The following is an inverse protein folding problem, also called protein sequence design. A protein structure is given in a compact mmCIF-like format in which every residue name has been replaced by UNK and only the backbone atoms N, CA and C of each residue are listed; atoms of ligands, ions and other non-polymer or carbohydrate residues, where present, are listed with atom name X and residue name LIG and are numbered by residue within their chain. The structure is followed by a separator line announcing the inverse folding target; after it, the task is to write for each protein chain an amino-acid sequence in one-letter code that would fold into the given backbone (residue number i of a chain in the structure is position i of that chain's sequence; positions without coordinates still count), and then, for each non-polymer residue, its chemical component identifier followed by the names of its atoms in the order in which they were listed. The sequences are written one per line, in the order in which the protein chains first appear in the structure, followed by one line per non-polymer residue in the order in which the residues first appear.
data_IF_038946444116
#
_entry.id   IF_038946444116
#
_cell.length_a   1.000
_cell.length_b   1.000
_cell.length_c   1.000
_cell.angle_alpha   90.00
_cell.angle_beta   90.00
_cell.angle_gamma   90.00
#
_symmetry.space_group_name_H-M   'P 1'
#
loop_
_entity.id
_entity.type
_entity.pdbx_description
1 polymer ?
#
# COMPACT_ATOMS: atom_id res chain seq x y z
N UNK A 1 -10.54 -42.79 84.83
CA UNK A 1 -10.91 -43.55 84.39
C UNK A 1 -11.98 -43.20 83.55
N UNK A 2 -12.48 -43.60 82.44
CA UNK A 2 -13.58 -43.16 81.19
C UNK A 2 -15.10 -43.30 81.96
N UNK A 3 -16.45 -42.90 81.68
CA UNK A 3 -16.53 -43.13 80.17
C UNK A 3 -16.77 -42.56 78.59
N UNK A 4 -16.47 -42.85 77.77
CA UNK A 4 -17.71 -42.50 76.49
C UNK A 4 -18.46 -41.12 76.14
N UNK A 5 -17.53 -40.71 74.87
CA UNK A 5 -18.77 -40.53 72.88
C UNK A 5 -19.52 -40.05 73.39
N UNK A 6 -19.22 -38.79 72.64
CA UNK A 6 -20.43 -38.03 71.97
C UNK A 6 -20.30 -37.82 70.17
N UNK A 7 -20.95 -38.34 69.45
CA UNK A 7 -21.22 -38.27 68.20
C UNK A 7 -20.67 -37.42 67.22
N UNK A 8 -19.51 -38.87 66.23
CA UNK A 8 -19.31 -38.19 65.21
C UNK A 8 -20.47 -37.69 64.24
N UNK A 9 -19.98 -36.36 63.26
CA UNK A 9 -20.89 -36.02 62.16
C UNK A 9 -19.51 -36.05 60.92
N UNK A 10 -19.81 -37.04 60.13
CA UNK A 10 -19.17 -36.83 58.76
C UNK A 10 -20.14 -36.35 58.04
N UNK A 11 -20.24 -35.00 57.58
CA UNK A 11 -21.04 -34.38 56.28
C UNK A 11 -20.12 -33.34 55.63
N UNK A 12 -19.76 -33.57 54.14
CA UNK A 12 -19.59 -32.24 53.45
C UNK A 12 -18.31 -32.27 52.47
N UNK A 13 -17.94 -33.62 52.48
CA UNK A 13 -17.25 -33.87 50.82
C UNK A 13 -17.79 -34.15 49.53
N UNK A 14 -18.95 -35.05 49.59
CA UNK A 14 -19.61 -35.23 48.82
C UNK A 14 -20.78 -34.39 48.39
N UNK A 15 -21.54 -33.40 49.57
CA UNK A 15 -22.33 -32.00 48.97
C UNK A 15 -21.54 -31.04 48.43
N UNK A 16 -19.89 -30.46 48.88
CA UNK A 16 -20.04 -29.16 48.23
C UNK A 16 -18.96 -29.70 46.69
N UNK A 17 -18.83 -30.67 46.60
CA UNK A 17 -18.70 -31.30 45.15
C UNK A 17 -20.00 -31.45 44.20
N UNK A 18 -21.01 -31.72 44.67
CA UNK A 18 -22.09 -31.85 43.97
C UNK A 18 -22.72 -30.42 44.02
N UNK A 19 -22.68 -29.16 44.96
CA UNK A 19 -23.43 -28.46 45.02
C UNK A 19 -22.22 -27.18 43.58
N UNK A 20 -20.72 -27.77 43.72
CA UNK A 20 -20.02 -27.07 43.17
C UNK A 20 -20.55 -27.76 41.45
N UNK A 21 -20.82 -28.89 40.76
CA UNK A 21 -21.15 -29.32 39.50
C UNK A 21 -22.97 -29.23 39.19
N UNK A 22 -23.86 -28.98 40.69
CA UNK A 22 -24.83 -27.97 40.35
C UNK A 22 -24.85 -26.39 40.06
N UNK A 23 -24.05 -26.09 40.96
CA UNK A 23 -23.94 -24.34 40.44
C UNK A 23 -23.48 -24.21 39.18
N UNK A 24 -22.52 -25.06 38.23
CA UNK A 24 -22.15 -25.10 36.97
C UNK A 24 -23.30 -25.42 36.04
N UNK A 25 -24.47 -25.93 36.38
CA UNK A 25 -25.40 -26.75 35.48
C UNK A 25 -26.41 -25.15 35.39
N UNK A 26 -26.21 -24.25 36.00
CA UNK A 26 -27.14 -22.71 35.72
C UNK A 26 -26.27 -21.76 35.12
N UNK A 27 -25.13 -22.23 34.75
CA UNK A 27 -23.77 -20.97 34.21
C UNK A 27 -24.26 -20.67 32.74
N UNK A 28 -24.70 -19.40 32.41
CA UNK A 28 -24.63 -18.89 31.04
C UNK A 28 -23.81 -19.46 30.15
N UNK A 29 -23.92 -20.36 28.96
CA UNK A 29 -22.19 -20.73 28.40
C UNK A 29 -22.66 -19.52 26.87
N UNK A 30 -21.41 -19.24 27.06
CA UNK A 30 -21.33 -18.39 25.39
C UNK A 30 -20.42 -19.27 24.30
N UNK A 31 -20.08 -18.36 23.22
CA UNK A 31 -19.50 -18.82 22.40
C UNK A 31 -18.53 -17.82 21.79
N UNK A 32 -17.60 -18.27 21.54
CA UNK A 32 -15.65 -17.66 21.09
C UNK A 32 -15.82 -18.07 19.32
N UNK A 33 -15.65 -17.00 19.01
CA UNK A 33 -15.33 -16.77 17.08
C UNK A 33 -14.41 -15.65 16.91
N UNK A 34 -13.79 -16.30 16.01
CA UNK A 34 -12.76 -15.48 15.62
C UNK A 34 -11.84 -16.33 14.13
N UNK A 35 -10.90 -14.88 13.54
CA UNK A 35 -10.25 -15.65 12.66
C UNK A 35 -8.86 -15.49 12.56
N UNK A 36 -8.39 -16.08 12.37
CA UNK A 36 -6.46 -16.71 12.52
C UNK A 36 -6.15 -15.87 11.21
N UNK A 37 -5.11 -15.16 11.13
CA UNK A 37 -4.19 -14.25 9.96
C UNK A 37 -2.61 -14.14 10.68
N UNK A 38 -2.06 -14.53 9.80
CA UNK A 38 -0.33 -13.68 9.61
C UNK A 38 -0.50 -12.26 10.09
N UNK A 39 0.60 -11.82 10.21
CA UNK A 39 1.29 -10.84 10.64
C UNK A 39 0.94 -9.62 9.53
N UNK A 40 0.83 -10.26 8.09
CA UNK A 40 0.35 -9.10 6.72
C UNK A 40 -0.64 -9.40 6.86
N UNK A 41 -1.74 -9.91 7.46
CA UNK A 41 -3.01 -9.70 7.26
C UNK A 41 -3.56 -11.00 6.50
N UNK A 42 -3.18 -12.11 5.90
CA UNK A 42 -3.21 -13.16 4.98
C UNK A 42 -4.21 -14.34 6.34
N UNK A 43 -5.11 -14.46 6.04
CA UNK A 43 -6.29 -15.87 6.98
C UNK A 43 -5.41 -16.95 6.59
N UNK A 44 -5.12 -17.81 7.85
CA UNK A 44 -4.32 -19.12 8.10
C UNK A 44 -5.62 -20.40 8.14
N UNK A 45 -5.76 -20.84 6.66
CA UNK A 45 -6.54 -22.12 6.58
C UNK A 45 -6.10 -23.26 7.45
N UNK A 46 -7.07 -24.03 8.09
CA UNK A 46 -6.55 -25.07 8.93
C UNK A 46 -5.46 -25.30 9.54
N UNK A 47 -5.34 -24.32 10.51
CA UNK A 47 -4.59 -23.89 11.67
C UNK A 47 -5.29 -24.66 13.10
N UNK A 48 -4.42 -24.72 13.77
CA UNK A 48 -4.76 -25.85 15.26
C UNK A 48 -5.00 -24.71 15.68
N UNK A 49 -6.79 -24.54 16.78
CA UNK A 49 -6.37 -23.32 17.26
C UNK A 49 -7.01 -24.05 18.51
N UNK A 50 -6.00 -23.84 20.03
CA UNK A 50 -6.15 -24.27 21.33
C UNK A 50 -7.00 -23.41 22.18
N UNK A 51 -7.67 -23.81 23.27
CA UNK A 51 -8.43 -22.81 23.93
C UNK A 51 -7.93 -23.56 25.47
N UNK A 52 -7.24 -22.48 26.04
CA UNK A 52 -6.30 -23.32 27.31
C UNK A 52 -7.39 -21.87 29.02
N UNK A 53 -6.34 -23.01 29.80
CA UNK A 53 -6.80 -22.35 30.97
C UNK A 53 -5.61 -21.21 31.48
N UNK A 54 -6.02 -20.36 31.98
CA UNK A 54 -4.68 -19.29 32.59
C UNK A 54 -3.22 -19.89 33.18
N UNK A 55 -3.03 -21.13 33.35
CA UNK A 55 -2.50 -22.45 33.59
C UNK A 55 -1.73 -22.68 32.44
N UNK A 56 -1.84 -22.44 31.30
CA UNK A 56 -1.29 -23.24 29.85
C UNK A 56 -2.14 -24.34 29.83
N UNK A 57 -2.94 -25.11 30.68
CA UNK A 57 -3.48 -26.47 30.67
C UNK A 57 -4.76 -26.50 29.66
N UNK A 58 -4.72 -27.27 28.45
CA UNK A 58 -5.65 -27.65 27.81
C UNK A 58 -6.83 -27.72 28.24
N UNK A 59 -7.71 -27.10 27.50
CA UNK A 59 -9.09 -27.09 27.52
C UNK A 59 -10.14 -27.59 26.48
N UNK A 60 -10.07 -27.12 24.99
CA UNK A 60 -10.31 -27.59 24.26
C UNK A 60 -9.53 -27.17 22.94
N UNK A 61 -9.62 -28.10 21.83
CA UNK A 61 -9.01 -27.70 20.48
C UNK A 61 -9.88 -27.64 19.33
N UNK A 62 -9.78 -26.66 18.49
CA UNK A 62 -10.68 -26.51 17.04
C UNK A 62 -9.48 -26.29 16.00
N UNK A 63 -9.69 -26.46 14.44
CA UNK A 63 -9.24 -25.84 13.42
C UNK A 63 -9.75 -24.87 13.01
N UNK A 64 -9.44 -23.98 12.30
CA UNK A 64 -9.72 -22.85 11.45
C UNK A 64 -10.18 -22.99 10.15
N UNK A 65 -10.87 -23.30 9.61
CA UNK A 65 -11.55 -23.46 8.39
C UNK A 65 -11.21 -23.23 7.12
N UNK A 66 -11.07 -24.65 5.93
CA UNK A 66 -10.26 -24.43 4.97
C UNK A 66 -10.85 -23.66 3.87
N UNK A 67 -9.62 -23.36 2.50
CA UNK A 67 -10.05 -22.39 2.05
C UNK A 67 -10.95 -23.43 1.12
N UNK A 68 -12.34 -22.91 0.90
CA UNK A 68 -13.05 -22.99 -0.58
C UNK A 68 -12.67 -22.29 -2.03
N UNK A 69 -12.87 -23.10 -2.72
CA UNK A 69 -12.53 -22.45 -4.15
C UNK A 69 -11.36 -21.68 -4.15
N UNK A 70 -9.96 -22.35 -3.83
CA UNK A 70 -8.45 -21.26 -3.33
C UNK A 70 -8.99 -20.00 -3.36
N UNK A 71 -9.87 -19.04 -3.02
CA UNK A 71 -9.09 -17.67 -3.26
C UNK A 71 -10.83 -17.34 -2.26
N UNK A 72 -11.86 -17.91 -1.48
CA UNK A 72 -12.43 -17.26 -0.93
C UNK A 72 -12.62 -18.19 0.36
N UNK A 73 -12.80 -17.75 1.66
CA UNK A 73 -13.31 -18.14 3.15
C UNK A 73 -12.68 -19.31 3.90
N UNK A 74 -11.52 -19.03 4.38
CA UNK A 74 -10.54 -20.22 5.18
C UNK A 74 -10.50 -19.18 6.90
N UNK A 75 -9.67 -19.59 7.45
CA UNK A 75 -9.23 -18.90 8.75
C UNK A 75 -10.31 -18.73 10.12
N UNK A 76 -10.91 -18.81 10.13
CA UNK A 76 -12.29 -19.07 10.90
C UNK A 76 -12.21 -20.31 11.41
N UNK A 77 -12.47 -20.09 13.62
CA UNK A 77 -12.48 -20.75 14.19
C UNK A 77 -13.43 -20.41 15.18
N UNK A 78 -14.01 -21.39 16.20
CA UNK A 78 -15.69 -21.43 17.01
C UNK A 78 -15.32 -22.06 18.37
N UNK A 79 -15.16 -22.16 19.21
CA UNK A 79 -15.72 -22.45 20.32
C UNK A 79 -16.59 -21.83 21.11
N UNK A 80 -17.59 -23.38 21.02
CA UNK A 80 -19.13 -23.45 21.50
C UNK A 80 -18.97 -24.09 23.07
N UNK A 81 -20.21 -23.55 23.47
CA UNK A 81 -20.83 -23.51 25.59
C UNK A 81 -19.65 -23.30 26.47
N UNK A 82 -19.02 -22.38 26.58
CA UNK A 82 -17.63 -21.83 27.01
C UNK A 82 -18.19 -20.90 27.91
N UNK A 83 -17.79 -20.98 29.92
CA UNK A 83 -18.36 -20.79 30.74
C UNK A 83 -17.52 -19.29 30.65
N UNK A 84 -17.92 -17.94 31.41
CA UNK A 84 -17.42 -17.01 32.05
C UNK A 84 -16.29 -17.15 32.42
N UNK A 85 -15.00 -16.67 32.28
CA UNK A 85 -13.95 -16.77 32.73
C UNK A 85 -12.72 -16.54 32.15
N UNK A 86 -11.41 -16.22 32.48
CA UNK A 86 -10.00 -16.01 31.77
C UNK A 86 -9.41 -17.64 30.91
N UNK A 87 -9.26 -16.87 29.80
CA UNK A 87 -8.10 -18.42 28.96
C UNK A 87 -7.34 -17.44 28.13
N UNK A 88 -6.80 -18.41 27.56
CA UNK A 88 -5.39 -18.43 26.44
C UNK A 88 -6.03 -19.21 25.27
N UNK A 89 -6.21 -18.54 23.98
CA UNK A 89 -6.11 -19.15 22.77
C UNK A 89 -4.98 -19.33 22.33
N UNK A 90 -4.12 -20.47 22.19
CA UNK A 90 -3.30 -20.38 21.17
C UNK A 90 -3.51 -20.59 19.94
N UNK A 91 -3.03 -20.48 18.68
CA UNK A 91 -3.08 -21.06 17.23
C UNK A 91 -1.54 -20.92 16.82
N UNK A 92 -1.76 -22.56 16.53
CA UNK A 92 -0.47 -23.15 15.72
C UNK A 92 -0.26 -22.49 14.23
N UNK A 93 0.59 -21.72 13.75
CA UNK A 93 0.79 -20.88 12.04
C UNK A 93 1.86 -22.06 11.48
N UNK A 94 2.27 -23.09 11.80
CA UNK A 94 2.80 -23.67 11.42
C UNK A 94 4.70 -23.54 11.24
N UNK A 95 4.91 -22.25 12.14
CA UNK A 95 5.94 -21.33 12.14
C UNK A 95 6.36 -21.53 13.32
N UNK A 96 7.95 -20.76 13.51
CA UNK A 96 8.44 -20.91 14.65
C UNK A 96 8.05 -20.45 16.19
N UNK A 97 6.91 -19.50 15.73
CA UNK A 97 6.23 -19.01 16.23
C UNK A 97 4.49 -18.51 16.47
N UNK A 98 4.41 -19.23 17.10
CA UNK A 98 2.69 -19.39 16.71
C UNK A 98 1.82 -18.03 17.39
N UNK A 99 0.63 -18.36 17.66
CA UNK A 99 0.30 -17.25 18.14
C UNK A 99 -0.62 -17.15 19.76
N UNK A 100 -0.32 -16.61 20.95
CA UNK A 100 -0.79 -16.33 22.26
C UNK A 100 -1.60 -15.53 22.59
N UNK A 101 -2.74 -15.67 22.77
CA UNK A 101 -3.73 -14.69 23.54
C UNK A 101 -4.70 -14.51 24.42
N UNK A 102 -4.00 -14.22 25.78
CA UNK A 102 -5.20 -13.77 26.68
C UNK A 102 -6.40 -12.94 26.72
N UNK A 103 -7.49 -14.03 27.11
CA UNK A 103 -8.87 -13.17 27.12
C UNK A 103 -10.09 -13.64 28.13
N UNK A 104 -10.73 -12.50 28.21
CA UNK A 104 -11.42 -12.26 29.46
C UNK A 104 -12.91 -12.59 28.65
N UNK A 105 -13.76 -13.28 28.97
CA UNK A 105 -14.91 -14.06 28.54
C UNK A 105 -15.81 -13.38 29.91
N UNK A 106 -16.66 -12.24 29.13
CA UNK A 106 -17.83 -11.83 29.97
C UNK A 106 -19.30 -12.98 29.80
N UNK A 107 -20.14 -12.23 30.34
CA UNK A 107 -21.44 -13.12 30.23
C UNK A 107 -22.03 -12.49 28.93
N UNK A 108 -21.16 -13.10 27.82
CA UNK A 108 -21.65 -12.56 26.51
C UNK A 108 -21.09 -13.07 25.60
N UNK A 109 -21.20 -13.56 23.80
CA UNK A 109 -20.66 -14.09 22.88
C UNK A 109 -19.71 -13.21 22.46
N UNK A 110 -18.12 -13.59 22.39
CA UNK A 110 -16.82 -12.95 22.00
C UNK A 110 -16.76 -13.40 20.57
N UNK A 111 -16.66 -12.46 19.84
CA UNK A 111 -15.54 -12.00 18.63
C UNK A 111 -14.29 -11.39 19.00
N UNK A 112 -13.23 -12.51 18.57
CA UNK A 112 -12.09 -12.21 18.56
C UNK A 112 -11.50 -11.25 17.64
N UNK A 113 -12.33 -11.13 16.03
CA UNK A 113 -12.13 -10.53 15.22
C UNK A 113 -11.28 -11.12 14.48
N UNK A 114 -10.25 -10.61 14.15
CA UNK A 114 -8.25 -11.12 13.46
C UNK A 114 -7.34 -10.97 14.54
N UNK A 115 -7.14 -12.19 14.75
CA UNK A 115 -6.38 -13.12 15.44
C UNK A 115 -4.65 -13.10 14.78
N UNK A 116 -3.66 -12.31 15.15
CA UNK A 116 -2.22 -12.28 14.25
C UNK A 116 -2.02 -12.54 15.09
N UNK A 117 -0.51 -12.94 15.04
CA UNK A 117 1.24 -12.88 15.53
C UNK A 117 1.44 -11.21 15.64
N UNK A 118 1.43 -10.49 16.31
CA UNK A 118 1.91 -9.26 16.53
C UNK A 118 2.90 -9.57 17.46
N UNK A 119 4.66 -9.44 17.21
CA UNK A 119 5.33 -9.28 17.82
C UNK A 119 5.08 -7.68 18.41
N UNK A 120 5.25 -7.24 19.62
CA UNK A 120 4.78 -6.08 20.54
C UNK A 120 6.43 -5.35 20.44
N UNK A 121 6.64 -4.82 19.56
CA UNK A 121 8.36 -3.95 19.26
C UNK A 121 8.19 -3.70 20.94
N UNK A 122 9.49 -3.66 21.43
CA UNK A 122 9.92 -3.10 22.91
C UNK A 122 9.28 -1.54 23.02
N UNK A 123 8.16 -1.88 23.76
CA UNK A 123 7.67 -0.31 24.32
C UNK A 123 8.91 0.72 25.15
N UNK A 124 9.09 1.43 24.09
CA UNK A 124 9.99 2.56 24.52
C UNK A 124 9.21 3.27 25.76
N UNK A 125 9.43 3.32 26.88
CA UNK A 125 9.06 4.12 28.05
C UNK A 125 9.59 5.54 27.50
N UNK A 126 8.51 6.47 26.92
CA UNK A 126 8.94 8.01 26.76
C UNK A 126 9.14 8.89 27.71
N UNK A 127 10.60 8.25 28.22
CA UNK A 127 11.35 9.33 28.91
C UNK A 127 11.37 10.36 28.24
N UNK A 128 10.91 11.80 29.50
CA UNK A 128 10.66 12.94 28.87
C UNK A 128 11.49 13.96 27.57
N UNK A 129 11.16 13.42 26.86
CA UNK A 129 11.71 14.22 25.50
C UNK A 129 11.53 15.34 25.69
N UNK A 130 12.51 16.59 26.05
CA UNK A 130 12.74 17.66 25.87
C UNK A 130 12.32 17.64 24.16
N UNK A 131 11.38 18.53 23.60
CA UNK A 131 11.12 18.89 22.18
C UNK A 131 12.08 19.22 21.87
N UNK A 132 13.26 18.21 21.11
CA UNK A 132 14.21 19.60 20.07
C UNK A 132 13.80 19.33 18.99
N UNK A 133 12.52 19.12 18.44
CA UNK A 133 12.16 19.44 16.63
C UNK A 133 11.49 20.31 16.96
N UNK A 134 11.73 21.55 17.64
CA UNK A 134 11.39 23.08 18.09
C UNK A 134 13.18 23.22 17.35
N UNK A 135 13.93 23.25 16.75
CA UNK A 135 15.49 23.85 16.25
C UNK A 135 14.61 25.57 15.58
N UNK A 136 14.54 26.38 16.78
CA UNK A 136 14.84 27.51 16.59
C UNK A 136 16.56 27.57 15.83
N UNK A 137 16.63 27.80 14.38
CA UNK A 137 17.66 28.25 13.71
C UNK A 137 18.19 29.16 14.99
N UNK A 138 19.81 29.64 15.12
CA UNK A 138 20.36 29.97 15.45
C UNK A 138 20.76 31.39 14.21
N UNK A 139 19.93 32.36 14.25
CA UNK A 139 20.33 33.56 13.34
C UNK A 139 22.03 33.48 12.74
N UNK A 140 21.61 32.77 11.50
CA UNK A 140 22.83 33.01 11.17
C UNK A 140 23.66 33.97 10.37
N UNK A 141 24.68 34.37 11.27
CA UNK A 141 25.34 35.10 10.73
C UNK A 141 25.63 35.60 9.09
N UNK A 142 24.75 36.79 8.32
CA UNK A 142 24.75 37.15 7.62
C UNK A 142 25.80 37.93 6.86
N UNK A 143 26.92 37.36 7.86
CA UNK A 143 28.37 37.67 6.71
C UNK A 143 28.93 36.35 5.88
N UNK A 144 28.90 37.01 4.84
CA UNK A 144 29.22 35.55 3.85
C UNK A 144 31.45 35.53 4.17
N UNK A 145 31.26 34.51 3.74
CA UNK A 145 33.07 33.87 3.97
C UNK A 145 33.06 33.41 2.80
N UNK A 146 33.56 34.08 1.75
CA UNK A 146 33.91 33.39 0.22
C UNK A 146 35.25 32.28 0.38
N UNK A 147 34.73 31.83 -1.06
CA UNK A 147 33.72 31.37 -1.63
C UNK A 147 32.20 30.73 -1.14
N UNK A 148 32.18 29.63 -0.90
CA UNK A 148 31.56 28.54 -0.48
C UNK A 148 31.67 27.96 0.93
N UNK A 149 30.72 28.12 1.76
CA UNK A 149 30.51 27.23 3.67
C UNK A 149 29.62 27.12 4.05
N UNK A 150 28.16 27.68 3.69
CA UNK A 150 27.03 27.39 4.43
C UNK A 150 25.78 27.55 3.56
N UNK A 151 25.53 27.00 2.37
CA UNK A 151 24.41 27.03 1.64
C UNK A 151 24.07 25.60 1.14
N UNK A 152 23.31 24.84 1.48
CA UNK A 152 22.59 23.59 1.25
C UNK A 152 21.93 23.85 -0.18
N UNK A 153 22.72 23.29 -1.16
CA UNK A 153 22.54 23.24 -2.22
C UNK A 153 21.45 22.22 -3.06
N UNK A 154 20.61 22.36 -3.59
CA UNK A 154 19.21 21.54 -4.48
C UNK A 154 19.40 21.33 -5.84
N UNK A 155 19.24 19.61 -6.11
CA UNK A 155 19.69 19.80 -7.65
C UNK A 155 17.72 19.86 -7.64
N UNK A 156 17.39 20.89 -9.08
CA UNK A 156 16.22 21.08 -9.82
C UNK A 156 16.37 20.30 -10.93
N UNK A 157 15.36 19.16 -11.07
CA UNK A 157 15.35 18.52 -12.27
C UNK A 157 14.18 19.12 -13.40
N UNK A 158 14.13 19.87 -14.46
CA UNK A 158 13.00 19.88 -15.35
C UNK A 158 12.16 18.87 -16.17
N UNK A 159 11.09 18.71 -16.67
CA UNK A 159 10.49 18.10 -17.90
C UNK A 159 11.05 17.90 -18.74
N UNK A 160 11.71 19.08 -18.98
CA UNK A 160 12.65 18.70 -20.77
C UNK A 160 13.90 18.13 -20.48
N UNK A 161 14.34 17.77 -19.15
CA UNK A 161 15.86 17.27 -19.27
C UNK A 161 16.79 17.82 -18.55
N UNK A 162 16.43 19.67 -18.26
CA UNK A 162 17.06 20.36 -18.03
C UNK A 162 17.82 19.61 -16.55
N UNK A 163 18.89 19.83 -15.77
CA UNK A 163 19.78 19.51 -14.63
C UNK A 163 20.43 21.13 -14.38
N UNK A 164 19.77 21.47 -13.05
CA UNK A 164 20.42 22.98 -12.56
C UNK A 164 21.13 22.86 -10.90
N UNK A 165 22.08 22.84 -10.44
CA UNK A 165 22.03 22.70 -8.99
C UNK A 165 22.35 24.20 -8.71
N UNK A 166 21.47 24.60 -8.00
CA UNK A 166 20.58 26.04 -7.32
C UNK A 166 20.24 26.05 -5.71
N UNK A 167 20.55 27.50 -5.13
CA UNK A 167 20.20 27.43 -4.09
C UNK A 167 18.22 27.93 -4.03
N UNK A 168 17.55 26.87 -3.22
CA UNK A 168 16.46 27.34 -3.29
C UNK A 168 16.27 28.65 -2.26
N UNK A 169 15.24 29.59 -2.39
CA UNK A 169 14.79 30.68 -1.48
C UNK A 169 13.87 30.22 -1.25
N UNK A 170 12.74 30.04 -1.46
CA UNK A 170 11.07 29.97 -1.22
C UNK A 170 10.48 28.68 -2.30
N UNK A 171 9.73 28.50 -1.75
CA UNK A 171 8.43 26.96 -2.59
C UNK A 171 7.32 27.27 -2.37
N UNK A 172 6.86 28.09 -3.46
CA UNK A 172 5.02 28.09 -3.59
C UNK A 172 4.26 27.46 -3.87
N UNK A 173 3.52 26.92 -4.34
CA UNK A 173 2.21 26.06 -4.89
C UNK A 173 2.71 25.70 -5.94
N UNK A 174 2.60 26.87 -6.59
CA UNK A 174 3.00 27.09 -8.40
C UNK A 174 4.31 27.46 -8.70
N UNK A 175 5.11 27.45 -8.13
CA UNK A 175 6.49 27.96 -8.69
C UNK A 175 7.61 27.57 -7.24
N UNK A 176 8.78 27.39 -8.10
CA UNK A 176 9.72 27.52 -7.30
C UNK A 176 10.52 28.62 -6.75
N UNK A 177 11.39 29.28 -6.31
CA UNK A 177 12.41 30.22 -6.66
C UNK A 177 13.74 30.20 -5.78
N UNK A 178 14.74 29.95 -6.96
CA UNK A 178 16.01 29.99 -6.46
C UNK A 178 17.08 30.61 -7.01
N UNK A 179 17.82 30.52 -6.76
CA UNK A 179 19.59 32.02 -7.07
C UNK A 179 20.14 30.21 -6.79
N UNK A 180 21.15 30.78 -8.93
CA UNK A 180 21.71 29.90 -9.79
C UNK A 180 23.16 29.80 -8.91
N UNK A 181 23.43 28.93 -8.22
CA UNK A 181 24.93 28.20 -7.58
C UNK A 181 26.10 28.93 -9.04
N UNK A 182 26.82 29.68 -8.26
CA UNK A 182 28.34 30.37 -9.12
C UNK A 182 27.43 31.61 -9.87
N UNK A 183 26.09 32.11 -10.25
CA UNK A 183 26.23 33.41 -10.98
C UNK A 183 25.24 34.09 -10.28
N UNK A 184 25.15 33.64 -9.19
CA UNK A 184 24.27 34.93 -7.72
C UNK A 184 23.01 35.51 -8.51
N UNK A 185 22.14 34.51 -9.79
CA UNK A 185 20.99 35.06 -10.51
C UNK A 185 20.09 34.83 -10.04
N UNK A 186 19.05 35.06 -9.73
CA UNK A 186 17.35 34.83 -9.22
C UNK A 186 16.54 34.20 -10.19
N UNK A 187 16.08 33.40 -9.97
CA UNK A 187 15.20 32.77 -10.92
C UNK A 187 14.08 31.98 -10.51
N UNK A 188 13.37 31.61 -11.68
CA UNK A 188 12.07 30.94 -11.19
C UNK A 188 11.27 29.88 -11.87
N UNK A 189 10.98 28.77 -11.42
CA UNK A 189 10.71 27.87 -12.32
C UNK A 189 9.11 27.30 -11.98
N UNK A 190 8.03 27.12 -12.69
CA UNK A 190 7.09 26.39 -12.61
C UNK A 190 7.11 25.39 -11.64
N UNK A 191 6.14 24.77 -10.67
CA UNK A 191 6.34 23.45 -10.77
C UNK A 191 5.57 22.62 -11.66
N UNK A 192 4.45 22.86 -12.35
CA UNK A 192 4.35 21.47 -12.93
C UNK A 192 5.40 21.00 -14.16
N UNK A 193 6.45 22.28 -14.63
CA UNK A 193 7.60 22.41 -15.51
C UNK A 193 8.64 21.26 -14.21
N UNK A 194 8.45 21.33 -13.35
CA UNK A 194 9.30 20.53 -12.96
C UNK A 194 9.32 18.80 -12.57
N UNK A 195 10.64 18.03 -12.95
CA UNK A 195 10.30 16.37 -12.47
C UNK A 195 10.73 16.23 -11.68
N UNK A 196 11.80 16.55 -10.45
CA UNK A 196 11.68 16.36 -9.11
C UNK A 196 13.01 17.58 -8.72
N UNK A 197 13.31 17.74 -7.13
CA UNK A 197 13.74 18.62 -6.96
C UNK A 197 14.29 17.69 -5.19
N UNK A 198 15.45 17.71 -5.31
CA UNK A 198 15.79 17.39 -3.97
C UNK A 198 17.40 17.81 -3.86
N UNK A 199 17.76 17.50 -2.50
CA UNK A 199 19.42 18.41 -1.98
C UNK A 199 20.18 17.59 -1.61
N UNK A 200 21.37 17.88 -1.63
CA UNK A 200 22.96 17.63 -1.47
C UNK A 200 22.91 16.36 -0.21
N UNK A 201 22.22 16.76 0.94
CA UNK A 201 21.60 15.78 2.05
C UNK A 201 21.07 14.68 1.54
N UNK A 202 20.36 14.46 0.37
CA UNK A 202 19.66 13.46 -0.04
C UNK A 202 18.29 13.68 0.68
N UNK A 203 17.19 14.49 0.41
CA UNK A 203 16.16 15.02 0.89
C UNK A 203 15.22 14.88 -0.58
N UNK A 204 14.36 14.45 -0.98
CA UNK A 204 13.47 14.92 -2.11
C UNK A 204 12.76 16.08 -1.37
N UNK A 205 12.50 16.65 -2.33
CA UNK A 205 11.66 18.31 -1.50
C UNK A 205 10.33 17.85 -2.54
N UNK A 206 10.19 17.70 -4.22
CA UNK A 206 9.00 17.76 -5.18
C UNK A 206 9.41 16.17 -5.82
N UNK A 207 8.47 15.92 -6.14
CA UNK A 207 8.61 14.37 -7.02
C UNK A 207 6.92 14.73 -8.11
N UNK A 208 7.32 15.50 -9.12
CA UNK A 208 6.27 15.02 -10.32
C UNK A 208 5.56 14.11 -10.79
N UNK A 209 4.33 13.89 -11.04
CA UNK A 209 3.56 12.40 -11.75
C UNK A 209 4.74 11.91 -12.35
N UNK A 210 5.68 12.59 -13.60
CA UNK A 210 6.30 11.89 -14.57
C UNK A 210 7.06 11.18 -13.67
N UNK A 211 7.90 11.26 -12.87
CA UNK A 211 8.93 11.00 -11.98
C UNK A 211 7.92 9.46 -11.06
N UNK A 212 7.65 9.84 -10.47
CA UNK A 212 6.34 8.68 -10.07
C UNK A 212 6.00 7.54 -11.13
N UNK A 213 5.47 8.46 -11.79
CA UNK A 213 5.04 7.27 -13.10
C UNK A 213 6.12 6.25 -13.86
N UNK A 214 7.34 6.96 -14.09
CA UNK A 214 8.83 6.05 -14.24
C UNK A 214 9.04 5.09 -13.19
N UNK A 215 8.89 5.92 -11.97
CA UNK A 215 8.95 4.63 -11.21
C UNK A 215 8.29 3.68 -10.62
N UNK A 216 7.11 3.47 -11.19
CA UNK A 216 5.79 3.10 -11.35
C UNK A 216 5.95 1.93 -12.37
N UNK A 217 6.66 2.45 -13.60
CA UNK A 217 7.08 1.73 -14.83
C UNK A 217 8.00 0.63 -14.01
N UNK A 218 9.44 0.89 -13.77
CA UNK A 218 10.17 0.50 -13.31
C UNK A 218 10.05 -0.91 -12.20
N UNK A 219 9.35 -0.78 -11.11
CA UNK A 219 8.77 -1.54 -10.43
C UNK A 219 7.88 -3.02 -10.75
N UNK A 220 8.67 -3.81 -10.30
CA UNK A 220 7.74 -5.61 -10.78
C UNK A 220 8.42 -5.77 -11.61
N UNK A 221 9.64 -5.20 -12.65
CA UNK A 221 9.81 -5.68 -13.76
C UNK A 221 11.62 -6.25 -14.07
N UNK A 222 11.66 -6.60 -14.54
CA UNK A 222 13.10 -7.42 -14.99
C UNK A 222 13.87 -6.23 -15.92
N UNK A 223 14.94 -6.24 -15.87
CA UNK A 223 16.19 -5.46 -16.50
C UNK A 223 17.41 -5.55 -16.10
N UNK A 224 18.02 -4.40 -16.03
CA UNK A 224 19.25 -3.71 -15.37
C UNK A 224 19.35 -2.03 -15.22
N UNK A 225 20.41 -1.89 -13.75
CA UNK A 225 20.19 -0.68 -13.27
C UNK A 225 21.81 -0.40 -13.92
N UNK A 226 21.77 0.95 -14.21
CA UNK A 226 23.34 1.43 -14.49
C UNK A 226 23.70 2.68 -13.21
N UNK A 227 24.67 2.12 -12.63
CA UNK A 227 24.97 3.08 -11.52
C UNK A 227 25.86 4.75 -12.02
N UNK A 228 26.13 5.29 -11.54
CA UNK A 228 26.78 6.11 -11.78
C UNK A 228 28.45 6.16 -11.79
N UNK A 229 28.48 5.18 -11.34
CA UNK A 229 30.08 4.62 -11.33
C UNK A 229 29.97 3.82 -12.99
N UNK A 230 29.24 3.99 -13.61
CA UNK A 230 29.47 3.14 -14.55
C UNK A 230 28.80 1.93 -14.87
N UNK A 231 28.74 1.13 -13.53
CA UNK A 231 28.73 -0.16 -13.38
C UNK A 231 27.10 -0.69 -13.57
N UNK A 232 26.77 -2.14 -14.09
CA UNK A 232 25.36 -2.31 -14.02
C UNK A 232 25.55 -3.70 -13.53
N UNK A 233 23.62 -3.42 -12.89
CA UNK A 233 23.67 -4.75 -12.21
C UNK A 233 22.14 -5.53 -12.57
N UNK A 234 21.93 -6.49 -13.16
CA UNK A 234 20.75 -7.60 -13.80
C UNK A 234 20.04 -7.47 -12.45
N UNK A 235 18.45 -7.26 -12.32
CA UNK A 235 17.79 -7.79 -11.92
C UNK A 235 16.34 -8.37 -12.32
N UNK A 236 16.05 -9.59 -11.59
CA UNK A 236 14.74 -9.82 -12.31
C UNK A 236 13.56 -8.87 -11.51
N UNK A 237 13.68 -8.68 -10.64
CA UNK A 237 12.82 -7.44 -9.92
C UNK A 237 13.09 -6.33 -9.26
N UNK A 238 12.42 -5.29 -9.13
CA UNK A 238 13.10 -4.04 -8.33
C UNK A 238 12.21 -3.43 -7.93
N UNK A 239 12.48 -2.70 -6.41
CA UNK A 239 11.27 -1.99 -5.67
C UNK A 239 11.71 -0.62 -5.25
N UNK A 240 11.05 0.43 -5.49
CA UNK A 240 11.36 1.49 -4.71
C UNK A 240 10.55 1.85 -3.54
N UNK A 241 11.31 2.63 -2.70
CA UNK A 241 10.68 3.17 -1.46
C UNK A 241 9.32 3.27 -1.80
N UNK A 242 7.59 3.36 -1.45
CA UNK A 242 7.00 4.39 -1.74
C UNK A 242 6.88 5.85 -0.96
N UNK A 243 7.34 6.03 0.03
CA UNK A 243 7.57 6.84 1.01
C UNK A 243 9.24 7.71 0.14
N UNK A 244 10.31 7.59 -0.36
CA UNK A 244 11.38 8.03 -0.78
C UNK A 244 11.80 8.57 0.41
N UNK A 245 11.88 8.20 1.33
CA UNK A 245 12.01 9.50 3.01
C UNK A 245 13.77 8.47 3.14
N UNK A 246 13.45 7.32 2.93
CA UNK A 246 14.98 6.48 3.10
C UNK A 246 14.71 5.89 1.45
N UNK A 247 15.40 6.85 0.52
CA UNK A 247 15.43 6.95 -0.90
C UNK A 247 16.11 5.15 -1.04
N UNK A 248 16.22 4.41 -0.49
CA UNK A 248 16.56 3.17 -1.19
C UNK A 248 15.80 2.04 -2.46
N UNK A 249 16.64 1.42 -2.64
CA UNK A 249 16.06 0.43 -3.80
C UNK A 249 16.62 -0.58 -3.71
N UNK A 250 15.55 -1.54 -3.94
CA UNK A 250 15.49 -2.78 -3.46
C UNK A 250 16.08 -3.93 -5.08
N UNK A 251 16.83 -4.53 -4.98
CA UNK A 251 16.41 -5.56 -6.35
C UNK A 251 16.88 -6.82 -6.26
N UNK A 252 16.22 -7.89 -6.84
CA UNK A 252 15.88 -9.32 -6.53
C UNK A 252 16.65 -9.69 -7.53
N UNK A 253 17.05 -11.18 -7.13
CA UNK A 253 17.63 -12.40 -8.45
C UNK A 253 17.02 -12.89 -7.85
N UNK A 254 16.23 -13.80 -8.62
CA UNK A 254 15.83 -15.55 -8.08
C UNK A 254 16.56 -16.20 -8.53
N UNK A 255 17.72 -16.46 -8.94
CA UNK A 255 19.20 -17.11 -8.92
C UNK A 255 19.54 -17.10 -8.25
N UNK A 256 19.52 -16.13 -6.93
CA UNK A 256 19.80 -16.72 -5.61
C UNK A 256 19.08 -16.75 -4.73
N UNK A 257 20.03 -17.99 -4.45
CA UNK A 257 19.67 -18.41 -3.18
C UNK A 257 19.53 -18.04 -1.89
N UNK A 258 19.74 -17.76 -1.42
CA UNK A 258 19.44 -16.62 -0.44
C UNK A 258 17.90 -15.82 -0.31
N UNK A 259 17.16 -15.79 -1.69
CA UNK A 259 16.07 -14.82 -1.29
C UNK A 259 16.18 -13.49 -1.06
N UNK A 260 17.49 -13.13 -0.70
CA UNK A 260 17.92 -11.79 -0.13
C UNK A 260 17.70 -10.22 -0.82
N UNK A 261 17.11 -9.51 -0.66
CA UNK A 261 16.90 -8.44 -2.19
C UNK A 261 18.14 -7.66 -1.10
N UNK A 262 18.98 -7.05 -2.40
CA UNK A 262 19.75 -6.31 -2.54
C UNK A 262 19.95 -4.74 -2.76
N UNK A 263 20.29 -3.79 -1.21
CA UNK A 263 19.70 -2.55 -1.45
C UNK A 263 20.83 -1.63 -2.20
N UNK A 264 20.37 -0.66 -2.56
CA UNK A 264 21.38 0.67 -3.06
C UNK A 264 20.72 1.74 -3.33
N UNK A 265 21.59 3.13 -3.12
CA UNK A 265 20.49 4.10 -2.64
C UNK A 265 20.45 4.57 -4.05
N UNK A 266 19.04 5.23 -3.49
CA UNK A 266 18.23 5.67 -5.21
C UNK A 266 19.33 6.77 -5.41
N UNK A 267 20.40 7.20 -5.14
CA UNK A 267 21.26 8.74 -6.04
C UNK A 267 22.58 8.33 -6.41
N UNK A 268 22.82 7.03 -6.20
CA UNK A 268 23.73 6.17 -7.04
C UNK A 268 22.88 5.62 -8.11
N UNK A 269 21.71 5.62 -8.46
CA UNK A 269 21.48 5.29 -9.91
C UNK A 269 20.94 5.98 -10.70
N UNK A 270 21.91 6.34 -12.01
CA UNK A 270 21.50 6.80 -13.13
C UNK A 270 20.05 6.55 -13.67
N UNK A 271 20.54 5.29 -14.23
CA UNK A 271 19.43 4.87 -15.02
C UNK A 271 18.71 3.78 -14.79
N UNK A 272 17.23 2.96 -15.20
CA UNK A 272 16.91 2.07 -15.09
C UNK A 272 16.52 1.33 -16.15
N UNK A 273 17.15 0.20 -16.85
CA UNK A 273 17.04 -0.20 -18.35
C UNK A 273 15.76 -1.43 -17.91
N UNK A 274 14.53 -1.04 -18.08
CA UNK A 274 13.52 -2.37 -18.45
C UNK A 274 13.62 -3.39 -19.29
N UNK A 275 13.72 -4.42 -18.90
CA UNK A 275 13.68 -5.86 -19.93
C UNK A 275 12.43 -6.31 -20.76
N UNK A 276 12.51 -7.01 -21.72
CA UNK A 276 10.79 -7.23 -22.47
C UNK A 276 10.00 -7.08 -21.90
N UNK A 277 9.67 -7.68 -20.44
CA UNK A 277 8.51 -7.10 -19.38
C UNK A 277 7.53 -5.71 -20.13
N UNK A 278 8.88 -4.73 -20.40
CA UNK A 278 8.14 -3.12 -20.58
C UNK A 278 6.87 -3.61 -21.68
N UNK A 279 7.02 -4.68 -22.44
CA UNK A 279 5.68 -4.74 -23.43
C UNK A 279 4.38 -5.31 -22.99
N UNK A 280 4.70 -5.82 -21.53
CA UNK A 280 3.34 -6.23 -20.83
C UNK A 280 2.34 -4.82 -20.84
N UNK A 281 2.74 -4.03 -20.50
CA UNK A 281 2.67 -2.49 -19.99
C UNK A 281 2.15 -1.88 -21.35
N UNK A 282 2.94 -2.06 -22.30
CA UNK A 282 2.34 -1.29 -23.88
C UNK A 282 1.14 -2.01 -24.05
N UNK A 283 0.33 -3.76 -23.97
CA UNK A 283 -0.53 -3.99 -24.09
C UNK A 283 -1.39 -3.92 -23.14
N UNK A 284 -1.51 -3.85 -21.63
CA UNK A 284 -2.11 -3.37 -20.30
C UNK A 284 -2.89 -1.77 -21.13
N UNK A 285 -1.89 -0.94 -21.25
CA UNK A 285 -2.72 0.72 -21.99
C UNK A 285 -3.50 0.30 -23.11
N UNK A 286 -2.74 -0.16 -23.97
CA UNK A 286 -3.75 -0.71 -25.48
C UNK A 286 -4.82 -1.39 -24.85
N UNK A 287 -5.13 -2.30 -23.73
CA UNK A 287 -6.38 -2.85 -23.55
C UNK A 287 -7.24 -1.35 -22.78
N UNK A 288 -7.06 -0.50 -22.14
CA UNK A 288 -7.89 0.02 -21.46
C UNK A 288 -7.92 1.21 -22.53
N UNK A 289 -6.94 1.67 -23.51
CA UNK A 289 -7.80 2.54 -23.89
C UNK A 289 -8.52 1.95 -25.19
N UNK A 290 -8.21 0.70 -25.57
CA UNK A 290 -9.51 0.66 -26.89
C UNK A 290 -10.74 0.57 -25.11
N UNK A 291 -11.14 -0.40 -24.21
CA UNK A 291 -12.19 -0.49 -23.58
C UNK A 291 -12.71 0.77 -23.50
N UNK A 292 -11.74 2.43 -23.29
CA UNK A 292 -12.54 3.58 -23.23
C UNK A 292 -12.87 3.98 -24.12
N UNK A 293 -12.02 3.59 -25.41
CA UNK A 293 -12.50 4.41 -26.44
C UNK A 293 -13.71 3.80 -27.34
N UNK A 294 -14.44 2.50 -26.67
CA UNK A 294 -15.52 1.63 -26.97
C UNK A 294 -16.31 1.87 -26.06
N UNK A 295 -16.41 2.12 -24.79
CA UNK A 295 -17.13 2.65 -23.84
C UNK A 295 -17.39 3.60 -24.14
N UNK A 296 -16.75 4.60 -24.47
CA UNK A 296 -17.41 6.06 -24.80
C UNK A 296 -18.02 6.21 -26.06
N UNK A 297 -17.73 5.44 -27.08
CA UNK A 297 -18.22 5.38 -28.33
C UNK A 297 -19.83 4.47 -28.14
N UNK A 298 -19.77 3.10 -27.42
CA UNK A 298 -21.42 3.00 -26.97
C UNK A 298 -22.72 3.94 -26.20
N UNK A 299 -21.53 4.51 -24.81
CA UNK A 299 -22.25 5.31 -24.06
C UNK A 299 -22.80 6.53 -25.37
N UNK A 300 -22.12 7.35 -26.14
CA UNK A 300 -22.67 8.23 -27.08
C UNK A 300 -23.45 8.13 -27.99
N UNK A 301 -23.53 6.98 -28.67
CA UNK A 301 -24.49 6.11 -29.74
C UNK A 301 -26.09 5.91 -28.84
N UNK A 302 -25.65 5.04 -27.37
CA UNK A 302 -26.84 5.13 -26.69
C UNK A 302 -27.66 6.21 -26.54
N UNK A 303 -26.58 7.42 -25.73
CA UNK A 303 -27.06 8.96 -25.31
C UNK A 303 -28.03 9.24 -27.08
N UNK A 304 -27.37 9.27 -27.90
CA UNK A 304 -27.94 9.64 -29.40
C UNK A 304 -29.55 8.65 -30.00
N UNK A 305 -29.10 7.49 -29.57
CA UNK A 305 -30.62 6.89 -30.01
C UNK A 305 -31.35 6.44 -28.74
N UNK A 306 -30.95 7.22 -27.97
CA UNK A 306 -32.05 6.97 -26.40
C UNK A 306 -32.56 5.52 -26.50
N UNK A 307 -31.53 4.50 -27.09
CA UNK A 307 -31.54 3.12 -26.53
C UNK A 307 -30.54 2.61 -26.55
N UNK A 308 -30.65 1.41 -25.74
CA UNK A 308 -29.65 0.39 -25.11
C UNK A 308 -29.34 -0.64 -26.34
N UNK A 309 -30.05 -0.85 -27.43
CA UNK A 309 -29.36 -1.68 -28.52
C UNK A 309 -27.90 -1.45 -29.07
N UNK A 310 -27.46 -0.44 -29.51
CA UNK A 310 -25.88 -0.37 -29.61
C UNK A 310 -25.14 -0.69 -29.46
N UNK A 311 -24.99 -1.14 -27.45
CA UNK A 311 -24.46 -1.53 -26.93
C UNK A 311 -24.28 -3.43 -27.52
N UNK A 312 -24.95 -3.55 -27.94
CA UNK A 312 -24.97 -5.07 -28.04
C UNK A 312 -24.24 -5.17 -29.85
N UNK A 313 -24.14 -4.26 -30.36
CA UNK A 313 -23.47 -4.44 -31.51
C UNK A 313 -21.93 -4.47 -31.21
N UNK A 314 -21.67 -3.48 -30.51
CA UNK A 314 -20.08 -3.77 -29.75
C UNK A 314 -19.62 -5.03 -28.63
N UNK A 315 -20.49 -5.66 -28.57
CA UNK A 315 -20.08 -6.95 -27.88
C UNK A 315 -19.53 -8.22 -28.45
N UNK A 316 -18.43 -9.00 -27.97
CA UNK A 316 -17.94 -9.85 -28.82
C UNK A 316 -19.45 -10.97 -28.62
N UNK A 317 -19.58 -11.13 -30.13
CA UNK A 317 -20.60 -12.12 -30.54
C UNK A 317 -19.63 -13.66 -30.62
N UNK A 318 -20.02 -14.53 -29.39
CA UNK A 318 -19.95 -15.47 -29.60
C UNK A 318 -20.45 -16.98 -30.36
N UNK A 319 -21.14 -16.00 -31.18
CA UNK A 319 -22.20 -17.23 -32.11
C UNK A 319 -21.75 -17.16 -33.50
N UNK A 320 -22.86 -17.77 -34.56
CA UNK A 320 -22.14 -18.26 -35.79
C UNK A 320 -21.62 -16.88 -36.59
N UNK A 321 -20.61 -17.03 -36.98
CA UNK A 321 -20.00 -15.42 -37.68
C UNK A 321 -20.70 -15.11 -38.81
N UNK A 322 -21.37 -15.88 -39.29
CA UNK A 322 -22.13 -15.82 -40.78
C UNK A 322 -23.20 -15.26 -40.18
N UNK A 323 -24.16 -14.85 -39.35
CA UNK A 323 -25.21 -14.19 -38.71
C UNK A 323 -24.90 -12.71 -38.93
N UNK A 324 -24.06 -11.95 -38.44
CA UNK A 324 -23.28 -10.58 -38.17
C UNK A 324 -21.52 -10.69 -38.69
N UNK A 325 -21.40 -10.60 -39.92
CA UNK A 325 -19.78 -10.60 -39.95
C UNK A 325 -19.09 -9.65 -39.79
N UNK A 326 -19.82 -8.23 -39.50
CA UNK A 326 -19.04 -7.14 -39.33
C UNK A 326 -18.86 -6.56 -38.34
N UNK A 327 -19.52 -7.30 -37.13
CA UNK A 327 -19.28 -6.75 -35.61
C UNK A 327 -18.26 -7.52 -34.68
N UNK A 328 -17.59 -8.44 -35.22
CA UNK A 328 -16.66 -8.86 -34.34
C UNK A 328 -15.14 -8.82 -34.50
N UNK A 329 -14.68 -8.38 -36.05
CA UNK A 329 -13.90 -7.86 -36.23
C UNK A 329 -13.29 -6.79 -36.20
N UNK A 330 -14.07 -5.93 -35.78
CA UNK A 330 -13.82 -4.08 -35.97
C UNK A 330 -13.11 -4.25 -34.42
N UNK A 331 -13.88 -4.85 -33.45
CA UNK A 331 -13.76 -4.81 -31.94
C UNK A 331 -12.08 -5.45 -32.13
N UNK A 332 -12.02 -6.62 -31.92
CA UNK A 332 -10.36 -7.38 -32.04
C UNK A 332 -9.75 -6.80 -32.80
N UNK A 333 -9.77 -6.32 -33.90
CA UNK A 333 -8.90 -5.73 -34.43
C UNK A 333 -8.33 -4.07 -34.12
N UNK A 334 -9.42 -3.13 -33.71
CA UNK A 334 -8.94 -2.28 -32.86
C UNK A 334 -8.42 -2.11 -31.35
N UNK A 335 -8.67 -3.46 -30.88
CA UNK A 335 -7.96 -3.83 -29.39
C UNK A 335 -6.36 -4.22 -30.01
N UNK A 336 -6.00 -4.39 -30.77
CA UNK A 336 -4.87 -4.87 -31.64
C UNK A 336 -4.32 -3.33 -32.28
N UNK A 337 -4.82 -2.84 -32.81
CA UNK A 337 -4.52 -1.42 -33.40
C UNK A 337 -4.13 -0.51 -32.41
N UNK A 338 -4.61 -0.65 -31.14
CA UNK A 338 -4.40 0.57 -30.19
C UNK A 338 -3.29 -0.19 -29.30
N UNK A 339 -3.02 -1.42 -29.09
CA UNK A 339 -1.74 -2.34 -28.61
C UNK A 339 -0.54 -1.96 -29.35
N UNK A 340 -0.45 -2.15 -30.51
CA UNK A 340 0.77 -1.89 -31.61
C UNK A 340 0.75 -0.33 -31.51
N UNK A 341 0.06 0.49 -31.02
CA UNK A 341 0.20 2.24 -31.58
C UNK A 341 0.90 2.35 -30.33
N UNK A 342 0.58 1.77 -29.18
CA UNK A 342 1.05 1.79 -27.75
C UNK A 342 2.77 1.08 -27.49
N UNK A 343 2.70 -0.07 -28.25
CA UNK A 343 4.09 -0.68 -28.45
C UNK A 343 4.72 0.06 -29.25
N UNK A 344 4.53 0.51 -30.47
CA UNK A 344 5.37 2.32 -31.23
C UNK A 344 5.69 3.40 -30.42
N UNK A 345 4.59 3.61 -30.03
CA UNK A 345 4.90 4.80 -29.21
C UNK A 345 6.15 4.39 -27.75
N UNK A 346 6.00 3.45 -27.23
CA UNK A 346 6.85 3.42 -25.82
C UNK A 346 8.05 2.68 -26.57
N UNK A 347 8.33 2.35 -27.46
CA UNK A 347 9.78 1.97 -28.66
C UNK A 347 10.05 3.71 -29.01
N UNK A 348 9.52 4.35 -29.27
CA UNK A 348 9.96 5.18 -30.38
C UNK A 348 10.25 6.52 -29.40
N UNK A 349 9.43 6.35 -27.70
CA UNK A 349 9.92 7.29 -26.71
C UNK A 349 10.95 6.97 -25.80
N UNK A 350 11.39 5.85 -26.47
CA UNK A 350 12.63 4.76 -25.13
C UNK A 350 12.06 4.31 -24.11
N UNK A 351 10.73 4.22 -23.68
CA UNK A 351 10.13 4.29 -22.44
C UNK A 351 10.99 2.77 -21.60
N UNK A 352 12.07 2.04 -22.57
CA UNK A 352 12.77 1.28 -21.70
C UNK A 352 13.62 1.85 -20.52
N UNK A 353 14.39 2.95 -20.81
CA UNK A 353 15.46 3.34 -20.09
C UNK A 353 14.47 4.48 -19.10
N UNK A 354 14.19 4.38 -17.56
CA UNK A 354 14.19 5.62 -17.39
C UNK A 354 15.32 5.97 -16.21
N UNK A 355 15.07 7.00 -16.23
CA UNK A 355 16.59 8.08 -15.57
C UNK A 355 15.76 8.50 -14.23
N UNK A 356 16.65 9.26 -13.77
CA UNK A 356 16.39 9.21 -12.08
C UNK A 356 16.94 10.39 -11.46
N UNK A 357 18.56 10.31 -11.73
CA UNK A 357 19.18 11.32 -11.35
C UNK A 357 20.13 11.90 -12.32
N UNK A 358 20.75 13.08 -12.42
CA UNK A 358 21.34 13.35 -13.49
C UNK A 358 22.80 12.74 -13.37
N UNK A 359 23.59 12.63 -14.16
CA UNK A 359 25.18 12.23 -13.94
C UNK A 359 25.99 13.34 -13.15
N UNK A 360 25.93 14.46 -13.47
CA UNK A 360 26.62 15.54 -13.40
C UNK A 360 25.95 16.45 -12.94
N UNK A 361 26.35 18.09 -12.11
CA UNK A 361 25.28 19.20 -12.18
C UNK A 361 25.29 20.03 -12.53
N UNK A 362 25.18 19.78 -13.76
CA UNK A 362 25.10 20.75 -15.34
C UNK A 362 24.53 19.82 -16.30
N UNK A 363 24.73 18.56 -16.48
CA UNK A 363 24.77 17.73 -17.45
C UNK A 363 23.49 17.54 -17.76
N UNK A 364 22.06 18.06 -18.83
CA UNK A 364 20.94 17.67 -19.09
C UNK A 364 20.67 15.91 -19.00
N UNK A 365 19.72 15.69 -19.06
CA UNK A 365 19.32 14.33 -19.39
C UNK A 365 19.07 14.27 -21.00
N UNK A 366 19.58 13.21 -21.62
CA UNK A 366 19.47 12.88 -23.05
C UNK A 366 18.38 12.67 -23.57
N UNK A 367 17.06 13.41 -23.02
CA UNK A 367 15.46 13.01 -23.25
C UNK A 367 14.66 13.92 -22.23
N UNK A 368 13.72 14.07 -22.98
CA UNK A 368 12.26 14.40 -22.42
C UNK A 368 11.95 13.56 -20.68
N UNK A 369 12.00 14.19 -19.76
CA UNK A 369 11.60 13.75 -18.63
C UNK A 369 9.57 13.25 -18.60
N UNK A 370 9.36 14.01 -19.18
CA UNK A 370 7.47 14.19 -19.21
C UNK A 370 6.96 12.83 -19.72
N UNK A 371 6.08 12.22 -18.85
CA UNK A 371 5.74 10.82 -19.47
C UNK A 371 4.01 11.02 -19.18
N UNK A 372 3.61 11.18 -20.73
CA UNK A 372 2.47 11.07 -20.85
C UNK A 372 1.20 10.14 -20.36
N UNK A 373 0.22 10.37 -19.92
CA UNK A 373 -1.22 9.36 -19.38
C UNK A 373 -2.51 9.50 -19.50
N UNK A 374 -2.63 8.40 -20.29
CA UNK A 374 -4.33 8.54 -20.81
C UNK A 374 -5.26 9.16 -20.05
N UNK A 375 -5.31 8.13 -18.59
CA UNK A 375 -6.20 8.43 -17.47
C UNK A 375 -6.23 9.62 -16.71
N UNK A 376 -5.04 10.63 -17.01
CA UNK A 376 -5.29 12.26 -15.97
C UNK A 376 -5.74 12.82 -17.57
N UNK A 377 -4.79 12.69 -18.22
CA UNK A 377 -5.54 14.04 -19.65
C UNK A 377 -7.09 13.21 -19.60
N UNK A 378 -8.02 11.62 -19.11
CA UNK A 378 -9.08 12.10 -19.50
C UNK A 378 -9.74 12.59 -18.10
N UNK A 379 -9.12 12.21 -16.99
CA UNK A 379 -9.61 13.05 -15.74
C UNK A 379 -9.34 14.66 -15.50
N UNK A 380 -8.78 15.25 -16.14
CA UNK A 380 -8.23 16.81 -16.68
C UNK A 380 -9.38 17.63 -17.65
N UNK A 381 -9.61 16.45 -18.49
CA UNK A 381 -10.57 17.05 -19.61
C UNK A 381 -12.09 17.08 -18.98
N UNK A 382 -12.62 15.61 -17.85
CA UNK A 382 -13.45 15.73 -17.23
C UNK A 382 -13.57 16.35 -16.29
N UNK A 383 -12.79 17.01 -15.37
CA UNK A 383 -12.65 18.12 -13.95
C UNK A 383 -13.33 19.04 -14.36
N UNK A 384 -13.51 19.76 -15.58
CA UNK A 384 -14.70 20.98 -15.70
C UNK A 384 -15.95 20.25 -16.04
N UNK A 385 -16.44 18.96 -15.86
CA UNK A 385 -18.10 18.46 -15.70
C UNK A 385 -17.92 17.86 -14.64
N UNK A 386 -16.89 17.53 -13.68
CA UNK A 386 -16.77 16.53 -12.43
C UNK A 386 -17.20 17.67 -11.37
N UNK A 387 -16.34 18.77 -11.67
CA UNK A 387 -16.31 19.41 -10.47
C UNK A 387 -17.79 20.28 -9.95
N UNK A 388 -18.57 20.60 -11.05
CA UNK A 388 -19.98 20.52 -10.18
C UNK A 388 -20.42 20.22 -9.70
N UNK A 389 -20.58 18.55 -10.03
CA UNK A 389 -20.88 17.92 -9.48
C UNK A 389 -20.36 17.51 -8.31
N UNK A 390 -18.80 17.78 -7.86
CA UNK A 390 -18.27 17.75 -6.61
C UNK A 390 -18.71 18.71 -5.77
N UNK A 391 -19.26 19.64 -6.02
CA UNK A 391 -19.58 21.12 -5.50
C UNK A 391 -20.66 21.19 -5.10
N UNK A 392 -21.88 20.16 -5.29
CA UNK A 392 -23.20 19.64 -4.85
C UNK A 392 -23.30 19.40 -3.79
N UNK A 393 -24.61 20.07 -2.89
CA UNK A 393 -24.65 20.05 -1.57
C UNK A 393 -24.70 18.40 -1.05
N UNK A 394 -25.46 17.73 -2.22
CA UNK A 394 -25.74 16.03 -2.13
C UNK A 394 -23.99 15.22 -2.19
N UNK A 395 -23.33 16.03 -2.99
CA UNK A 395 -22.16 15.00 -2.93
C UNK A 395 -20.98 15.35 -1.41
N UNK A 396 -21.24 16.64 -1.44
CA UNK A 396 -20.73 16.90 -0.07
C UNK A 396 -20.87 16.46 1.01
N UNK A 397 -22.11 15.75 1.10
CA UNK A 397 -23.35 15.40 2.24
C UNK A 397 -22.74 14.24 2.28
N UNK A 398 -22.46 13.18 1.32
CA UNK A 398 -22.27 11.98 1.33
C UNK A 398 -20.37 11.68 1.49
N UNK A 399 -19.60 12.50 1.27
CA UNK A 399 -18.42 12.67 1.60
C UNK A 399 -18.47 12.78 2.98
N UNK A 400 -19.14 14.06 3.74
CA UNK A 400 -18.78 14.04 5.07
C UNK A 400 -19.77 13.46 5.90
N UNK A 401 -20.48 11.87 5.37
CA UNK A 401 -21.12 11.18 5.87
C UNK A 401 -19.84 9.63 6.57
N UNK A 402 -18.98 9.88 5.56
CA UNK A 402 -17.73 8.89 4.80
C UNK A 402 -16.78 9.36 6.17
N UNK A 403 -16.37 10.84 6.03
CA UNK A 403 -15.98 11.19 6.99
C UNK A 403 -16.16 10.73 8.56
N UNK A 404 -17.37 11.34 8.99
CA UNK A 404 -18.04 10.99 9.64
C UNK A 404 -17.67 9.20 10.26
N UNK A 405 -17.97 8.06 9.51
CA UNK A 405 -17.92 6.39 9.96
C UNK A 405 -16.38 6.74 9.67
N UNK A 406 -15.60 7.51 9.33
CA UNK A 406 -13.93 6.90 9.27
C UNK A 406 -13.60 7.45 10.76
N UNK A 407 -13.87 8.54 11.41
CA UNK A 407 -13.90 9.44 12.49
C UNK A 407 -14.75 8.23 13.93
N UNK A 408 -15.61 7.94 13.59
CA UNK A 408 -16.28 7.36 14.49
C UNK A 408 -15.51 5.46 15.05
N UNK A 409 -15.21 5.71 13.54
CA UNK A 409 -13.96 3.95 13.54
C UNK A 409 -12.86 4.21 14.27
N UNK A 410 -12.49 5.39 14.32
CA UNK A 410 -11.13 6.22 14.93
C UNK A 410 -11.85 6.35 16.25
N UNK A 411 -12.21 6.53 16.75
CA UNK A 411 -12.47 7.21 18.45
C UNK A 411 -13.26 5.81 19.25
N UNK A 412 -14.12 5.00 18.17
CA UNK A 412 -14.43 3.69 18.99
C UNK A 412 -12.72 2.49 19.18
N UNK A 413 -11.69 2.97 18.42
CA UNK A 413 -10.29 2.47 18.67
C UNK A 413 -9.54 2.98 19.60
N UNK A 414 -9.82 4.13 20.36
CA UNK A 414 -9.23 4.81 20.97
C UNK A 414 -10.06 4.85 22.44
N UNK A 415 -11.09 4.75 22.49
CA UNK A 415 -12.15 4.49 23.49
C UNK A 415 -11.90 2.77 24.17
N UNK A 416 -10.86 2.33 23.56
CA UNK A 416 -10.26 0.93 24.76
C UNK A 416 -9.39 0.91 25.29
N UNK A 417 -8.84 1.80 25.70
CA UNK A 417 -7.49 2.11 26.08
C UNK A 417 -7.88 2.83 27.31
N UNK A 418 -9.49 3.98 27.69
CA UNK A 418 -9.67 4.56 29.04
C UNK A 418 -10.38 3.10 29.90
#
# INVERSE_FOLDING_TARGET
MEPDQDSVAIENDSLSIARADSLNAFKERFTIYGKAAYGNGVLVPDAEVTLMDTLEKKLETTRTTTKLFRRFFGGRFEFENILPGEYIISVDLGTRVGIKKRIHLKSKNLDLGVVKNEVEFPKYEIGDYTDSTRIYFKRMATDPVEPDSINIRHIVVGLDGSANTVQIDSILRDSVFYTLSGELTRDSIPMDDMYVIYNDYGYMIHQSRSFRDRINEVQKRDGYVVFHSGDTLNFDNIFFEPSLKTPDVATFHYDDTTGLPRFHSFYDIYKVYTGPSYIERSVERGFYSALLFHGTSIAFQAWRKKSGQPALNYLPNFGNPEKKPNSYYSMITSFSVFTLGWVGYDWYMDRRSNYFTPKDEVTPFPKNMFVFSSKEWAINQAQPFVEPVYETRIWKWWKKREERKKERKRSKRKSVFD
#
